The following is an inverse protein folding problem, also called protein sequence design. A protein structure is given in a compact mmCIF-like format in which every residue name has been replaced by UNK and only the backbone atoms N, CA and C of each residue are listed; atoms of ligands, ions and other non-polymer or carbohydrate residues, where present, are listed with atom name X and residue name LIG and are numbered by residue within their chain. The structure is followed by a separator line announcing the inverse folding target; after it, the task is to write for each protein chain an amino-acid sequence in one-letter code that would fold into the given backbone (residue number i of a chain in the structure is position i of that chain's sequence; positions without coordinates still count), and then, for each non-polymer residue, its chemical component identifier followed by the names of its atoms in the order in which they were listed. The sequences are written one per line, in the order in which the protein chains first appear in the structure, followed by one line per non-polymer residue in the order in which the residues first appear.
data_IF_214464344484
#
_entry.id   IF_214464344484
#
_cell.length_a   1.000
_cell.length_b   1.000
_cell.length_c   1.000
_cell.angle_alpha   90.00
_cell.angle_beta   90.00
_cell.angle_gamma   90.00
#
_symmetry.space_group_name_H-M   'P 1'
#
loop_
_entity.id
_entity.type
_entity.pdbx_description
1 polymer ?
#
# COMPACT_ATOMS: atom_id res chain seq x y z
N UNK A 1 -21.16 -4.71 7.63
CA UNK A 1 -20.29 -4.12 7.14
C UNK A 1 -20.98 -3.52 5.79
N UNK A 2 -21.02 -2.42 5.16
CA UNK A 2 -21.69 -1.45 3.91
C UNK A 2 -20.63 -1.76 2.69
N UNK A 3 -21.04 -2.83 2.23
CA UNK A 3 -20.40 -2.80 0.53
C UNK A 3 -21.41 -1.55 -0.03
N UNK A 4 -20.19 -1.21 -1.14
CA UNK A 4 -20.21 -0.25 -1.97
C UNK A 4 -19.85 -1.07 -3.35
N UNK A 5 -20.57 -0.75 -4.48
CA UNK A 5 -20.48 -1.15 -5.91
C UNK A 5 -20.48 -0.03 -6.56
N UNK A 6 -19.70 -0.09 -7.58
CA UNK A 6 -19.30 0.99 -8.65
C UNK A 6 -19.66 1.08 -10.47
N UNK A 7 -20.83 1.72 -10.44
CA UNK A 7 -21.15 1.50 -12.06
C UNK A 7 -21.30 2.71 -12.41
N UNK A 8 -20.65 2.45 -14.16
CA UNK A 8 -20.65 3.68 -15.05
C UNK A 8 -21.59 3.01 -16.22
N UNK A 9 -22.44 4.05 -16.44
CA UNK A 9 -23.70 3.25 -17.09
C UNK A 9 -24.05 1.91 -17.45
N UNK A 10 -24.34 1.86 -16.35
CA UNK A 10 -24.97 0.54 -16.09
C UNK A 10 -23.96 -0.11 -15.48
N UNK A 11 -22.92 -0.77 -15.93
CA UNK A 11 -21.75 -1.82 -16.20
C UNK A 11 -20.65 -1.73 -14.43
N UNK A 12 -20.65 -2.40 -14.26
CA UNK A 12 -20.09 -2.92 -12.77
C UNK A 12 -18.59 -2.49 -13.07
N UNK A 13 -17.93 -1.57 -12.43
CA UNK A 13 -16.95 -1.35 -12.34
C UNK A 13 -15.77 -2.11 -11.23
N UNK A 14 -14.43 -2.55 -10.90
CA UNK A 14 -13.73 -2.97 -10.04
C UNK A 14 -14.11 -1.92 -9.13
N UNK A 15 -14.06 -2.11 -8.31
CA UNK A 15 -13.99 -1.64 -6.84
C UNK A 15 -14.23 -2.67 -5.84
N UNK A 16 -13.59 -1.41 -4.74
CA UNK A 16 -13.67 -2.18 -3.34
C UNK A 16 -13.76 -1.09 -2.20
N UNK A 17 -14.55 -1.36 -1.48
CA UNK A 17 -14.53 -0.49 0.38
C UNK A 17 -13.08 -0.44 0.73
N UNK A 18 -12.27 0.74 1.19
CA UNK A 18 -11.06 0.42 2.09
C UNK A 18 -11.31 1.26 3.28
N UNK A 19 -10.19 0.82 4.35
CA UNK A 19 -10.52 1.82 5.54
C UNK A 19 -10.93 3.22 5.33
N UNK A 20 -11.77 3.36 5.99
CA UNK A 20 -12.03 4.90 6.41
C UNK A 20 -10.63 6.07 6.91
N UNK A 21 -10.80 7.10 6.38
CA UNK A 21 -9.22 8.29 6.45
C UNK A 21 -9.61 8.30 8.59
N UNK A 22 -10.66 8.06 8.68
CA UNK A 22 -11.17 8.32 10.30
C UNK A 22 -11.24 6.98 11.06
N UNK A 23 -10.72 6.93 12.13
CA UNK A 23 -10.48 5.30 12.61
C UNK A 23 -12.04 4.96 13.95
N UNK A 24 -13.04 6.38 14.04
CA UNK A 24 -14.31 5.86 14.05
C UNK A 24 -14.49 5.00 13.77
N UNK A 25 -15.46 4.05 14.59
CA UNK A 25 -16.23 2.77 14.35
C UNK A 25 -17.27 2.97 13.87
N UNK A 26 -17.72 3.86 12.73
CA UNK A 26 -18.51 3.91 11.86
C UNK A 26 -19.09 3.66 10.66
N UNK A 27 -20.13 2.81 10.27
CA UNK A 27 -20.58 2.30 8.97
C UNK A 27 -21.01 3.44 7.91
N UNK A 28 -21.36 4.59 8.78
CA UNK A 28 -22.22 5.45 7.71
C UNK A 28 -21.13 6.43 6.40
N UNK A 29 -20.11 6.40 6.59
CA UNK A 29 -18.56 6.98 5.46
C UNK A 29 -17.85 6.17 5.18
N UNK A 30 -18.22 6.13 3.59
CA UNK A 30 -17.37 4.62 3.04
C UNK A 30 -16.27 5.22 2.27
N UNK A 31 -15.14 4.47 2.81
CA UNK A 31 -13.95 5.17 1.05
C UNK A 31 -14.22 3.99 0.55
N UNK A 32 -14.13 4.65 -1.04
CA UNK A 32 -14.59 3.60 -2.01
C UNK A 32 -13.44 4.13 -3.11
N UNK A 33 -12.84 2.79 -3.55
CA UNK A 33 -11.45 2.69 -4.62
C UNK A 33 -12.43 2.38 -5.73
N UNK A 34 -12.23 2.61 -7.24
CA UNK A 34 -12.43 1.75 -8.26
C UNK A 34 -11.46 2.19 -9.42
N UNK A 35 -11.28 1.22 -10.10
CA UNK A 35 -10.47 1.77 -11.57
C UNK A 35 -11.62 2.56 -12.60
N UNK A 36 -11.22 3.10 -13.23
CA UNK A 36 -12.04 3.72 -14.42
C UNK A 36 -11.55 4.28 -15.11
N UNK A 37 -11.93 4.35 -16.56
CA UNK A 37 -11.22 5.31 -17.74
C UNK A 37 -12.13 6.41 -17.95
N UNK A 38 -11.56 7.49 -18.11
CA UNK A 38 -12.13 8.71 -18.22
C UNK A 38 -12.30 9.38 -19.58
N UNK A 39 -13.36 9.67 -20.33
CA UNK A 39 -13.53 10.73 -20.93
C UNK A 39 -12.76 12.01 -20.97
N UNK A 40 -11.76 12.24 -21.64
CA UNK A 40 -11.04 13.81 -21.82
C UNK A 40 -12.22 14.91 -22.12
N UNK A 41 -11.71 15.91 -21.15
CA UNK A 41 -12.82 16.62 -21.33
C UNK A 41 -14.38 16.71 -21.27
N UNK A 42 -14.40 15.97 -20.05
CA UNK A 42 -15.95 15.41 -20.17
C UNK A 42 -16.16 15.25 -18.77
N UNK A 43 -17.66 15.54 -17.99
CA UNK A 43 -18.20 15.13 -16.78
C UNK A 43 -18.27 13.57 -16.80
N UNK A 44 -17.43 12.84 -15.95
CA UNK A 44 -17.87 11.41 -15.57
C UNK A 44 -19.06 11.16 -14.50
N UNK A 45 -19.85 10.37 -15.12
CA UNK A 45 -20.92 10.22 -13.74
C UNK A 45 -20.59 8.71 -13.41
N UNK A 46 -20.55 8.34 -12.36
CA UNK A 46 -20.65 7.07 -11.60
C UNK A 46 -21.57 7.23 -10.46
N UNK A 47 -22.75 5.64 -10.67
CA UNK A 47 -23.42 5.75 -9.40
C UNK A 47 -23.04 4.14 -8.71
N UNK A 48 -23.28 4.86 -7.19
CA UNK A 48 -22.89 4.04 -6.19
C UNK A 48 -23.68 3.16 -5.85
N UNK A 49 -23.95 2.34 -5.95
CA UNK A 49 -25.22 0.91 -4.69
C UNK A 49 -24.46 0.58 -3.83
N UNK A 50 -25.43 0.96 -2.74
CA UNK A 50 -24.69 0.12 -0.94
C UNK A 50 -25.61 -1.49 -0.83
N UNK A 51 -24.81 -2.11 -0.28
CA UNK A 51 -25.14 -3.50 0.25
C UNK A 51 -24.66 -3.89 0.95
N UNK A 52 -25.52 -4.18 2.38
CA UNK A 52 -24.97 -4.54 3.36
C UNK A 52 -24.82 -6.10 3.48
N UNK A 53 -23.80 -6.27 3.70
CA UNK A 53 -23.11 -7.66 3.96
C UNK A 53 -22.45 -8.06 5.62
N UNK A 54 -22.61 -9.25 6.21
CA UNK A 54 -22.28 -10.18 7.24
C UNK A 54 -20.84 -9.77 7.80
N UNK A 55 -20.19 -9.61 6.89
CA UNK A 55 -18.52 -9.05 7.45
C UNK A 55 -17.76 -8.40 6.47
N UNK A 56 -16.88 -7.69 6.44
CA UNK A 56 -15.99 -7.06 5.36
C UNK A 56 -15.19 -8.55 5.05
N UNK A 57 -14.76 -8.45 3.60
CA UNK A 57 -14.44 -10.34 2.52
C UNK A 57 -12.66 -9.66 3.34
N UNK A 58 -12.26 -11.02 3.64
CA UNK A 58 -10.59 -11.00 3.74
C UNK A 58 -9.69 -10.83 2.44
N UNK A 59 -8.70 -10.29 2.93
CA UNK A 59 -7.94 -10.62 1.61
C UNK A 59 -7.55 -11.80 1.14
N UNK A 60 -7.42 -11.96 -0.18
CA UNK A 60 -7.40 -12.98 -1.07
C UNK A 60 -5.63 -13.52 -0.73
N UNK A 61 -4.79 -12.07 -0.99
CA UNK A 61 -3.77 -12.01 -0.83
C UNK A 61 -3.20 -12.55 0.02
N UNK A 62 -2.24 -13.81 0.26
CA UNK A 62 -1.63 -14.06 1.76
C UNK A 62 -0.04 -13.73 1.48
N UNK A 63 0.57 -13.50 2.92
CA UNK A 63 2.07 -13.91 2.82
C UNK A 63 2.31 -15.82 3.03
N UNK A 64 3.66 -15.93 2.30
CA UNK A 64 3.63 -17.38 2.26
C UNK A 64 5.47 -17.18 2.37
N UNK A 65 5.84 -18.34 3.33
CA UNK A 65 7.10 -18.40 2.73
C UNK A 65 8.03 -16.74 2.78
N UNK A 66 7.91 -16.03 3.96
CA UNK A 66 8.28 -14.72 4.11
C UNK A 66 8.22 -13.72 2.84
N UNK A 67 7.13 -14.13 2.11
CA UNK A 67 6.80 -13.20 1.07
C UNK A 67 5.00 -13.15 0.56
N UNK A 68 5.00 -11.27 0.33
CA UNK A 68 3.69 -11.07 -0.22
C UNK A 68 3.98 -11.57 -2.12
N UNK A 69 3.31 -12.15 -2.63
CA UNK A 69 3.45 -12.17 -4.12
C UNK A 69 2.14 -11.64 -4.64
N UNK A 70 1.97 -10.68 -5.60
CA UNK A 70 0.76 -10.57 -5.94
C UNK A 70 1.46 -10.30 -7.82
N UNK A 71 -0.16 -11.38 -8.12
CA UNK A 71 0.42 -11.62 -9.99
C UNK A 71 -0.96 -11.44 -10.37
N UNK A 72 -1.03 -10.91 -11.76
CA UNK A 72 -1.99 -10.44 -12.81
C UNK A 72 -1.30 -11.28 -14.14
N UNK A 73 -1.63 -11.17 -15.22
CA UNK A 73 -1.66 -11.64 -16.28
C UNK A 73 -0.70 -10.43 -16.70
N UNK A 74 -0.07 -9.48 -16.10
CA UNK A 74 0.82 -8.54 -16.66
C UNK A 74 2.09 -8.56 -15.77
N UNK A 75 1.79 -8.23 -14.49
CA UNK A 75 2.47 -8.22 -13.67
C UNK A 75 2.68 -9.29 -12.65
N UNK A 76 3.40 -8.66 -11.93
CA UNK A 76 4.35 -10.20 -10.48
C UNK A 76 5.23 -8.80 -10.03
N UNK A 77 4.82 -8.90 -8.14
CA UNK A 77 5.20 -8.12 -7.64
C UNK A 77 5.82 -9.07 -6.25
N UNK A 78 7.18 -9.47 -5.86
CA UNK A 78 7.06 -9.76 -4.60
C UNK A 78 8.11 -9.00 -3.73
N UNK A 79 7.06 -8.88 -2.46
CA UNK A 79 7.67 -8.09 -1.47
C UNK A 79 8.17 -8.84 -0.19
N UNK A 80 9.09 -8.87 0.47
CA UNK A 80 9.96 -9.74 1.03
C UNK A 80 9.35 -9.51 2.30
N UNK A 81 9.03 -10.15 3.50
CA UNK A 81 8.43 -9.85 4.48
C UNK A 81 9.07 -9.47 5.53
N UNK A 82 10.65 -10.24 5.69
CA UNK A 82 12.24 -10.05 6.75
C UNK A 82 13.01 -8.58 6.32
N UNK A 83 12.32 -8.06 5.11
CA UNK A 83 13.24 -6.84 4.91
C UNK A 83 11.88 -5.59 4.39
N UNK A 84 10.84 -6.00 4.29
CA UNK A 84 9.93 -5.28 3.83
C UNK A 84 10.00 -4.70 2.57
N UNK A 85 10.93 -5.09 1.61
CA UNK A 85 11.45 -4.30 0.51
C UNK A 85 11.16 -5.29 -0.49
N UNK A 86 10.63 -4.80 -2.09
CA UNK A 86 10.09 -5.51 -3.03
C UNK A 86 11.78 -6.35 -3.93
N UNK A 87 11.52 -7.36 -4.04
CA UNK A 87 12.53 -8.60 -4.03
C UNK A 87 12.52 -8.41 -5.79
N UNK A 88 11.06 -8.32 -6.35
CA UNK A 88 10.85 -8.46 -7.99
C UNK A 88 9.69 -7.57 -8.53
N UNK A 89 9.88 -7.04 -9.42
CA UNK A 89 8.89 -5.99 -9.97
C UNK A 89 8.77 -7.02 -11.78
N UNK A 90 7.86 -7.30 -11.76
CA UNK A 90 8.00 -7.51 -13.67
C UNK A 90 7.14 -6.95 -14.08
N UNK A 91 7.24 -6.95 -15.23
CA UNK A 91 5.93 -6.60 -16.32
C UNK A 91 6.44 -6.88 -17.29
N UNK A 92 5.51 -8.04 -18.11
CA UNK A 92 5.56 -8.53 -19.20
C UNK A 92 6.38 -9.76 -19.32
N UNK A 93 6.83 -9.93 -18.81
CA UNK A 93 7.79 -11.02 -18.73
C UNK A 93 9.21 -10.43 -18.41
N UNK A 94 9.55 -9.14 -18.36
CA UNK A 94 10.66 -8.67 -17.85
C UNK A 94 10.57 -8.18 -16.45
N UNK A 95 11.80 -8.70 -15.54
CA UNK A 95 11.87 -8.43 -14.47
C UNK A 95 12.41 -6.60 -14.40
N UNK A 96 12.04 -5.61 -13.54
CA UNK A 96 12.11 -4.31 -14.07
C UNK A 96 13.04 -3.65 -12.97
N UNK A 97 13.24 -4.18 -12.06
CA UNK A 97 14.11 -4.12 -10.63
C UNK A 97 14.91 -4.96 -10.40
N UNK A 98 16.08 -4.29 -9.66
CA UNK A 98 17.15 -5.57 -9.09
C UNK A 98 16.07 -5.52 -7.27
N UNK A 99 17.31 -6.77 -6.74
CA UNK A 99 16.36 -7.19 -5.66
C UNK A 99 16.52 -5.77 -4.04
N UNK A 100 15.72 -5.69 -3.44
CA UNK A 100 15.70 -5.05 -2.31
C UNK A 100 15.70 -3.36 -3.20
N UNK A 101 14.55 -3.38 -3.96
CA UNK A 101 14.12 -2.15 -4.83
C UNK A 101 13.33 -1.26 -3.90
N UNK A 102 13.03 -0.12 -3.88
CA UNK A 102 12.32 0.68 -3.13
C UNK A 102 12.47 0.83 -1.75
N UNK A 103 14.08 0.58 -1.46
CA UNK A 103 14.80 0.80 0.04
C UNK A 103 14.61 2.05 0.13
N UNK A 104 13.87 2.82 1.60
CA UNK A 104 13.73 4.51 1.91
C UNK A 104 15.49 4.46 2.22
N UNK A 105 16.09 5.58 2.00
CA UNK A 105 17.62 5.92 2.16
C UNK A 105 17.43 7.28 3.30
N UNK A 106 18.67 7.48 3.74
CA UNK A 106 18.49 9.04 4.12
C UNK A 106 20.02 9.68 3.52
N UNK A 107 19.69 10.96 3.43
CA UNK A 107 20.56 11.06 2.36
C UNK A 107 20.92 12.70 3.43
N UNK A 108 21.94 12.87 3.59
CA UNK A 108 22.67 14.27 4.17
C UNK A 108 21.71 15.66 3.29
N UNK A 109 21.55 16.13 3.65
CA UNK A 109 21.31 17.37 3.36
C UNK A 109 22.20 18.53 4.19
N UNK A 110 21.83 19.77 3.52
CA UNK A 110 22.74 20.71 4.27
C UNK A 110 21.52 22.14 4.76
N UNK A 111 21.85 23.17 5.30
CA UNK A 111 20.65 24.05 5.90
C UNK A 111 20.47 25.33 4.91
N UNK A 112 21.02 25.11 3.73
CA UNK A 112 20.97 26.40 2.93
C UNK A 112 20.15 26.21 1.89
N UNK A 113 19.02 27.30 2.12
CA UNK A 113 17.82 26.45 1.66
C UNK A 113 17.70 26.95 0.18
N UNK A 114 18.67 28.31 -0.36
CA UNK A 114 19.20 28.70 -1.13
C UNK A 114 19.72 27.52 -2.95
N UNK A 115 20.46 26.90 -2.05
CA UNK A 115 21.30 25.79 -3.26
C UNK A 115 21.70 26.75 -4.31
N UNK A 116 21.86 27.82 -4.49
CA UNK A 116 22.18 28.64 -5.91
C UNK A 116 23.81 27.54 -6.14
N UNK A 117 24.46 26.65 -5.57
CA UNK A 117 25.51 26.02 -6.09
C UNK A 117 25.39 24.84 -5.79
N UNK A 118 24.30 24.28 -5.25
CA UNK A 118 24.09 23.01 -5.10
C UNK A 118 22.90 21.77 -5.91
N UNK A 119 23.79 21.08 -6.74
CA UNK A 119 23.15 20.38 -7.96
C UNK A 119 22.48 18.98 -7.44
N UNK A 120 22.96 18.54 -6.24
CA UNK A 120 22.34 17.35 -5.92
C UNK A 120 22.95 16.64 -4.80
N UNK A 121 22.09 15.92 -3.87
CA UNK A 121 22.36 15.48 -2.80
C UNK A 121 22.85 13.73 -2.98
N UNK A 122 24.06 13.44 -2.61
CA UNK A 122 24.27 11.57 -3.06
C UNK A 122 25.03 11.00 -2.15
N UNK A 123 25.26 11.88 -0.43
CA UNK A 123 25.75 10.95 0.51
C UNK A 123 24.64 10.68 1.62
N UNK A 124 24.68 8.97 1.35
CA UNK A 124 23.80 8.39 2.25
C UNK A 124 24.30 8.04 3.23
N UNK A 125 23.47 8.49 4.25
CA UNK A 125 23.90 8.44 6.07
C UNK A 125 23.14 7.26 6.58
N UNK A 126 22.25 6.81 5.69
CA UNK A 126 21.17 6.01 6.79
C UNK A 126 20.07 5.12 5.73
N UNK A 127 19.47 4.32 5.92
CA UNK A 127 18.55 3.59 5.65
C UNK A 127 17.39 3.22 6.59
N UNK A 128 16.40 3.15 6.20
CA UNK A 128 15.01 2.53 7.12
C UNK A 128 15.02 1.14 7.19
N UNK A 129 15.28 -0.16 8.08
CA UNK A 129 15.34 -1.57 8.59
C UNK A 129 13.98 -1.36 9.27
N UNK A 130 13.23 -2.67 8.58
CA UNK A 130 12.03 -3.21 9.02
C UNK A 130 12.10 -3.11 10.75
N UNK A 131 11.19 -2.62 11.20
CA UNK A 131 10.84 -2.98 12.64
C UNK A 131 10.85 -4.24 12.94
N UNK A 132 10.76 -4.71 14.10
CA UNK A 132 10.22 -5.88 14.73
C UNK A 132 8.80 -6.17 15.45
N UNK A 133 7.99 -6.89 15.53
CA UNK A 133 6.43 -6.71 15.44
C UNK A 133 6.15 -6.49 16.29
N UNK A 134 7.02 -6.47 17.72
CA UNK A 134 6.52 -5.12 19.03
C UNK A 134 7.11 -4.20 18.74
N UNK A 135 7.46 -3.85 18.32
CA UNK A 135 8.09 -2.24 17.70
C UNK A 135 6.59 -1.63 16.61
N UNK A 136 6.71 -2.13 15.67
CA UNK A 136 5.85 -2.14 14.27
C UNK A 136 4.08 -2.20 14.95
N UNK A 137 4.16 -2.65 15.99
CA UNK A 137 2.99 -2.99 17.30
C UNK A 137 2.66 -1.69 17.65
N UNK A 138 3.66 -1.59 18.41
CA UNK A 138 3.92 -0.31 19.08
C UNK A 138 3.39 0.98 18.52
N UNK A 139 4.21 1.33 17.39
CA UNK A 139 4.06 2.38 16.77
C UNK A 139 3.03 2.56 15.93
N UNK A 140 2.00 1.56 15.90
CA UNK A 140 0.60 1.10 15.16
C UNK A 140 -0.34 1.92 16.19
N UNK A 141 0.04 2.00 17.61
CA UNK A 141 -0.50 2.18 18.74
C UNK A 141 -1.57 0.98 19.39
N UNK A 142 -1.56 -0.07 18.73
CA UNK A 142 -2.22 -1.59 18.87
C UNK A 142 -2.00 -2.01 20.56
N UNK A 143 -3.04 -2.03 21.33
CA UNK A 143 -2.80 -2.21 22.81
C UNK A 143 -3.00 -3.95 22.82
N UNK A 144 -3.70 -4.48 21.88
CA UNK A 144 -3.84 -5.87 22.48
C UNK A 144 -3.12 -6.68 20.91
N UNK A 145 -2.62 -8.09 21.35
CA UNK A 145 -2.02 -8.81 20.62
C UNK A 145 -0.30 -8.06 20.12
N UNK A 146 0.23 -8.71 18.99
CA UNK A 146 1.48 -8.73 18.40
C UNK A 146 1.32 -9.01 16.74
N UNK A 147 1.77 -7.97 16.31
CA UNK A 147 1.01 -8.16 14.37
C UNK A 147 2.51 -8.07 13.87
N UNK A 148 2.58 -8.22 12.29
CA UNK A 148 3.64 -8.44 11.53
C UNK A 148 4.25 -6.93 11.18
N UNK A 149 5.40 -6.73 10.98
CA UNK A 149 5.55 -5.11 10.69
C UNK A 149 5.48 -5.34 9.14
N UNK A 150 4.83 -6.02 8.22
CA UNK A 150 4.79 -6.18 6.89
C UNK A 150 2.87 -6.20 7.12
N UNK A 151 2.12 -5.66 6.75
CA UNK A 151 0.99 -6.22 6.63
C UNK A 151 0.25 -5.71 4.78
N UNK A 152 -0.43 -6.72 4.80
CA UNK A 152 -1.55 -6.65 3.82
C UNK A 152 -3.00 -6.17 4.17
N UNK A 153 -3.19 -4.92 3.77
CA UNK A 153 -4.16 -3.68 4.94
C UNK A 153 -5.38 -3.72 4.09
N UNK A 154 -4.76 -3.98 2.47
CA UNK A 154 -6.12 -3.73 1.74
C UNK A 154 -5.85 -4.96 0.40
N UNK A 155 -7.55 -5.50 0.20
CA UNK A 155 -7.24 -6.54 -1.06
C UNK A 155 -8.68 -6.56 -1.62
N UNK A 156 -8.28 -6.20 -2.66
CA UNK A 156 -9.65 -6.55 -3.46
C UNK A 156 -9.50 -6.16 -5.39
N UNK A 157 -10.32 -6.13 -5.87
CA UNK A 157 -10.68 -5.74 -7.82
C UNK A 157 -10.24 -5.01 -7.92
N UNK A 158 -9.70 -3.57 -7.42
CA UNK A 158 -9.04 -2.33 -7.69
C UNK A 158 -7.93 -2.41 -7.19
N UNK A 159 -7.29 -2.36 -6.36
CA UNK A 159 -5.84 -2.54 -5.74
C UNK A 159 -5.50 -3.82 -4.65
N UNK A 160 -4.37 -3.64 -3.98
CA UNK A 160 -3.87 -4.05 -2.93
C UNK A 160 -3.37 -3.42 -2.32
N UNK A 161 -3.10 -3.31 -1.15
CA UNK A 161 -2.11 -2.32 -0.30
C UNK A 161 -1.49 -3.18 0.60
N UNK A 162 0.21 -2.50 0.59
CA UNK A 162 0.60 -3.52 1.68
C UNK A 162 1.24 -2.05 2.47
N UNK A 163 1.26 -2.27 3.91
CA UNK A 163 1.77 -1.48 4.82
C UNK A 163 3.42 -2.07 5.36
N UNK A 164 4.32 -1.78 5.19
CA UNK A 164 5.82 -1.79 5.64
C UNK A 164 6.04 -0.81 6.96
N UNK A 165 5.93 -1.03 8.14
CA UNK A 165 6.97 -0.22 9.26
C UNK A 165 8.08 -0.59 9.61
N UNK A 166 9.02 0.45 8.84
CA UNK A 166 10.31 0.64 8.97
C UNK A 166 10.56 1.85 9.76
N UNK A 167 11.75 1.99 10.27
CA UNK A 167 12.60 3.10 10.70
C UNK A 167 14.38 3.30 10.98
N UNK A 168 14.99 4.61 10.91
CA UNK A 168 15.89 4.77 10.67
C UNK A 168 16.49 5.34 12.42
N UNK A 169 17.27 4.83 12.72
CA UNK A 169 18.06 4.74 13.87
C UNK A 169 17.58 4.43 14.97
N UNK A 170 16.82 3.31 14.91
CA UNK A 170 15.71 1.97 15.57
C UNK A 170 17.34 1.06 15.48
N UNK A 171 17.15 0.89 17.12
CA UNK A 171 17.76 -0.35 17.06
C UNK A 171 16.89 -1.94 16.35
N UNK A 172 16.87 -2.86 15.45
CA UNK A 172 16.22 -3.92 14.99
C UNK A 172 15.80 -4.18 16.72
#
# INVERSE_FOLDING_TARGET
FTQVEVYSNGKLLPSQVEQEISNVPVDWRKRVVFLAELEPGRMNRFDCRLKVINKKLAPALKTKADKITFQTKKLEVVINTKTGLVDRYKINGRNCLAKRAFEPIVIADNEDPWGMMTHSFRKVIGRFRLMSKKAGTEFSAIKSGTIESVRIIEDGPARSVVDIFAGFGVNP
#
